data_IF_848903849950
#
_entry.id   IF_848903849950
#
_cell.length_a   1.000
_cell.length_b   1.000
_cell.length_c   1.000
_cell.angle_alpha   90.00
_cell.angle_beta   90.00
_cell.angle_gamma   90.00
#
_symmetry.space_group_name_H-M   'P 1'
#
loop_
_entity.id
_entity.type
_entity.pdbx_description
1 polymer ?
#
# COMPACT_ATOMS: atom_id res chain seq x y z
N UNK A 1 29.22 32.42 -59.61
CA UNK A 1 29.69 31.33 -59.07
C UNK A 1 29.86 31.62 -57.02
N UNK A 2 29.85 32.91 -56.67
CA UNK A 2 29.74 33.36 -54.99
C UNK A 2 28.21 32.63 -54.79
N UNK A 3 27.72 33.21 -55.20
CA UNK A 3 25.93 32.23 -55.03
C UNK A 3 25.66 30.88 -54.82
N UNK A 4 26.34 30.20 -55.84
CA UNK A 4 26.11 28.93 -56.13
C UNK A 4 27.10 27.83 -54.41
N UNK A 5 27.99 28.92 -53.95
CA UNK A 5 28.86 27.86 -52.98
C UNK A 5 28.34 29.20 -51.95
N UNK A 6 27.50 29.82 -51.57
CA UNK A 6 26.70 30.10 -50.30
C UNK A 6 25.48 29.52 -50.26
N UNK A 7 24.72 29.19 -51.34
CA UNK A 7 23.50 27.94 -51.61
C UNK A 7 23.80 27.01 -51.31
N UNK A 8 25.13 26.15 -51.76
CA UNK A 8 25.37 24.94 -51.11
C UNK A 8 25.78 24.62 -50.22
N UNK A 9 26.53 25.74 -49.25
CA UNK A 9 26.62 26.18 -47.96
C UNK A 9 25.48 26.21 -47.13
N UNK A 10 24.32 26.58 -47.14
CA UNK A 10 23.07 26.77 -46.64
C UNK A 10 22.02 25.33 -46.74
N UNK A 11 22.35 24.89 -47.87
CA UNK A 11 20.85 24.29 -48.58
C UNK A 11 21.36 22.53 -47.96
N UNK A 12 22.65 22.57 -48.09
CA UNK A 12 22.84 20.75 -47.89
C UNK A 12 22.60 20.79 -46.10
N UNK A 13 22.94 21.29 -45.55
CA UNK A 13 22.26 21.55 -43.77
C UNK A 13 21.26 21.27 -43.38
N UNK A 14 20.56 22.18 -44.58
CA UNK A 14 18.85 22.34 -44.04
C UNK A 14 18.47 20.48 -44.55
N UNK A 15 19.13 20.10 -45.80
CA UNK A 15 18.38 19.12 -46.37
C UNK A 15 19.13 17.59 -45.11
N UNK A 16 20.08 18.30 -44.93
CA UNK A 16 20.87 17.34 -43.39
C UNK A 16 19.47 17.21 -42.39
N UNK A 17 19.13 18.51 -42.00
CA UNK A 17 18.62 18.46 -41.07
C UNK A 17 16.87 17.97 -40.99
N UNK A 18 16.66 18.12 -42.43
CA UNK A 18 15.27 17.69 -42.59
C UNK A 18 14.92 15.88 -42.48
N UNK A 19 16.18 15.47 -43.25
CA UNK A 19 16.06 14.33 -42.98
C UNK A 19 16.47 13.38 -42.05
N UNK A 20 17.02 14.18 -40.70
CA UNK A 20 17.51 13.76 -39.30
C UNK A 20 16.24 13.74 -38.23
N UNK A 21 15.94 15.16 -38.97
CA UNK A 21 14.45 15.25 -37.74
C UNK A 21 13.36 14.04 -37.45
N UNK A 22 12.95 13.54 -38.72
CA UNK A 22 12.12 12.67 -38.70
C UNK A 22 12.93 11.24 -37.56
N UNK A 23 13.60 10.99 -37.98
CA UNK A 23 14.60 9.92 -37.48
C UNK A 23 14.84 10.61 -36.13
N UNK A 24 14.71 11.58 -35.95
CA UNK A 24 14.97 11.96 -33.80
C UNK A 24 13.78 11.62 -33.88
N UNK A 25 12.67 11.71 -33.87
CA UNK A 25 11.17 11.63 -33.56
C UNK A 25 10.99 10.29 -33.30
N UNK A 26 11.56 9.39 -34.01
CA UNK A 26 11.21 7.67 -33.86
C UNK A 26 11.62 7.28 -32.93
N UNK A 27 13.19 7.60 -32.70
CA UNK A 27 13.95 7.16 -31.49
C UNK A 27 13.56 7.61 -30.44
N UNK A 28 12.93 9.10 -30.27
CA UNK A 28 12.23 9.59 -28.78
C UNK A 28 11.40 8.51 -28.66
N UNK A 29 9.99 8.27 -29.56
CA UNK A 29 9.31 7.60 -29.48
C UNK A 29 9.51 5.97 -28.99
N UNK A 30 10.47 5.45 -29.72
CA UNK A 30 10.89 3.94 -29.14
C UNK A 30 11.68 4.27 -27.93
N UNK A 31 12.43 5.34 -27.50
CA UNK A 31 13.03 5.38 -25.91
C UNK A 31 11.84 5.77 -25.47
N UNK A 32 10.89 6.25 -25.36
CA UNK A 32 9.87 6.30 -24.72
C UNK A 32 8.69 5.02 -23.85
N UNK A 33 8.60 4.04 -25.31
CA UNK A 33 8.15 2.99 -25.89
C UNK A 33 8.57 1.81 -24.43
N UNK A 34 10.07 1.84 -24.34
CA UNK A 34 10.90 1.35 -23.41
C UNK A 34 10.61 1.57 -22.46
N UNK A 35 11.06 2.91 -22.28
CA UNK A 35 10.92 3.20 -20.64
C UNK A 35 9.93 3.07 -20.16
N UNK A 36 8.47 3.16 -20.80
CA UNK A 36 7.07 2.18 -20.27
C UNK A 36 7.41 1.33 -19.65
N UNK A 37 7.70 0.37 -20.89
CA UNK A 37 8.01 -1.09 -20.92
C UNK A 37 8.29 -1.30 -19.53
N UNK A 38 9.59 -0.95 -19.54
CA UNK A 38 10.54 -1.08 -18.05
C UNK A 38 9.42 -0.56 -16.77
N UNK A 39 9.15 0.43 -16.76
CA UNK A 39 7.90 1.15 -15.72
C UNK A 39 7.28 -0.36 -15.07
N UNK A 40 6.66 -0.13 -16.38
CA UNK A 40 5.14 -1.79 -16.41
C UNK A 40 6.09 -2.95 -15.45
N UNK A 41 7.91 -3.55 -15.67
CA UNK A 41 8.50 -4.05 -15.24
C UNK A 41 8.97 -3.90 -13.78
N UNK A 42 9.18 -2.60 -13.29
CA UNK A 42 8.92 -2.24 -11.95
C UNK A 42 7.59 -2.75 -10.94
N UNK A 43 6.56 -1.84 -11.81
CA UNK A 43 5.30 -1.89 -11.19
C UNK A 43 5.27 -3.68 -10.81
N UNK A 44 5.85 -4.77 -11.96
CA UNK A 44 5.24 -6.09 -12.00
C UNK A 44 6.34 -6.64 -10.70
N UNK A 45 7.73 -6.07 -10.63
CA UNK A 45 8.44 -6.42 -9.35
C UNK A 45 8.02 -5.90 -8.12
N UNK A 46 7.28 -4.76 -8.20
CA UNK A 46 6.53 -3.75 -7.36
C UNK A 46 5.14 -4.96 -6.47
N UNK A 47 4.43 -5.81 -7.36
CA UNK A 47 3.34 -6.52 -7.27
C UNK A 47 4.07 -7.77 -6.13
N UNK A 48 5.03 -8.25 -7.41
CA UNK A 48 5.65 -9.95 -6.79
C UNK A 48 6.13 -9.72 -5.28
N UNK A 49 7.31 -8.70 -5.12
CA UNK A 49 7.19 -8.01 -4.17
C UNK A 49 6.28 -7.92 -2.37
N UNK A 50 4.70 -7.67 -3.06
CA UNK A 50 4.04 -7.00 -2.13
C UNK A 50 3.45 -9.12 -1.61
N UNK A 51 3.24 -9.32 -2.88
CA UNK A 51 2.98 -10.81 -3.14
C UNK A 51 3.69 -11.75 -2.08
N UNK A 52 5.12 -11.59 -2.12
CA UNK A 52 6.21 -12.26 -1.36
C UNK A 52 5.72 -12.24 0.26
N UNK A 53 5.27 -10.56 0.45
CA UNK A 53 5.34 -10.38 1.76
C UNK A 53 3.43 -10.24 2.40
N UNK A 54 2.53 -10.32 1.72
CA UNK A 54 1.60 -10.06 1.93
C UNK A 54 0.25 -11.90 1.40
N UNK A 55 1.28 -12.50 0.75
CA UNK A 55 0.73 -13.53 -0.09
C UNK A 55 -0.72 -13.45 -1.14
N UNK A 56 -0.61 -12.32 -1.10
CA UNK A 56 -1.85 -11.84 -2.48
C UNK A 56 -1.16 -10.72 -2.82
N UNK A 57 -1.97 -10.10 -3.98
CA UNK A 57 -1.79 -9.05 -4.97
C UNK A 57 -2.96 -8.01 -3.61
N UNK A 58 -2.43 -6.76 -4.39
CA UNK A 58 -2.90 -5.87 -3.55
C UNK A 58 -3.99 -5.34 -4.06
N UNK A 59 -5.39 -5.19 -3.01
CA UNK A 59 -6.96 -5.22 -3.50
C UNK A 59 -6.98 -3.73 -4.81
N UNK A 60 -8.10 -4.19 -5.69
CA UNK A 60 -8.24 -2.77 -6.29
C UNK A 60 -8.12 -1.28 -5.64
N UNK A 61 -8.66 -1.38 -4.34
CA UNK A 61 -9.23 -0.82 -3.37
C UNK A 61 -9.81 -1.17 -1.99
N UNK A 62 -9.49 -0.54 -0.81
CA UNK A 62 -9.74 -0.82 0.06
C UNK A 62 -11.01 -0.23 0.47
N UNK A 63 -11.95 -0.54 0.87
CA UNK A 63 -13.63 -0.20 1.41
C UNK A 63 -13.85 -1.17 2.54
N UNK A 64 -14.07 0.31 3.50
CA UNK A 64 -14.85 -0.04 4.66
C UNK A 64 -16.51 -0.77 4.49
N UNK A 65 -17.37 -0.56 5.87
CA UNK A 65 -18.90 -1.43 5.39
C UNK A 65 -19.32 -0.11 5.27
N UNK A 66 -19.38 1.14 5.48
CA UNK A 66 -19.70 1.94 5.23
C UNK A 66 -19.47 2.71 3.22
N UNK A 67 -19.02 2.41 2.52
CA UNK A 67 -18.23 2.34 1.42
C UNK A 67 -17.38 3.42 1.22
N UNK A 68 -16.40 3.71 2.29
CA UNK A 68 -15.65 4.70 2.33
C UNK A 68 -14.67 4.24 1.73
N UNK A 69 -14.07 4.59 0.88
CA UNK A 69 -12.46 4.18 -0.27
C UNK A 69 -11.38 4.44 0.48
N UNK A 70 -10.29 3.65 1.04
CA UNK A 70 -8.94 4.60 1.71
C UNK A 70 -7.97 4.40 0.56
N UNK A 71 -7.20 3.55 -0.23
CA UNK A 71 -6.64 4.00 -0.77
C UNK A 71 -6.76 2.58 -2.33
N UNK A 72 -6.40 2.77 -3.89
CA UNK A 72 -6.23 1.83 -4.66
C UNK A 72 -5.04 1.09 -4.63
N UNK A 73 -4.75 -0.03 -5.43
CA UNK A 73 -4.01 -0.60 -5.65
C UNK A 73 -2.39 -0.06 -5.81
N UNK A 74 -2.21 1.14 -6.59
CA UNK A 74 -1.37 1.95 -6.24
C UNK A 74 -0.12 2.43 -5.17
N UNK A 75 -0.96 2.80 -4.23
CA UNK A 75 -0.57 3.33 -2.82
C UNK A 75 -0.01 2.61 -1.95
N UNK A 76 -0.07 0.87 -2.07
CA UNK A 76 0.37 0.08 -1.55
C UNK A 76 1.61 -0.31 -1.68
N UNK A 77 1.89 -0.25 -2.98
CA UNK A 77 2.95 -0.90 -3.82
C UNK A 77 4.38 0.54 -4.29
N UNK A 78 3.55 1.30 -2.91
CA UNK A 78 4.56 2.75 -2.99
C UNK A 78 6.10 2.26 -2.21
N UNK A 79 6.40 1.29 -1.26
CA UNK A 79 7.44 1.38 -0.40
C UNK A 79 8.62 0.15 -1.74
N UNK A 80 7.75 -0.17 -2.25
CA UNK A 80 8.61 -1.82 -3.36
C UNK A 80 9.14 -0.65 -4.39
N UNK A 81 8.39 0.56 -4.67
CA UNK A 81 8.77 1.74 -5.78
C UNK A 81 9.97 2.24 -5.83
N UNK A 82 10.79 1.96 -4.25
CA UNK A 82 11.27 3.48 -3.59
C UNK A 82 11.54 4.40 -3.22
N UNK A 83 9.62 4.62 -3.11
CA UNK A 83 9.24 6.21 -1.96
C UNK A 83 8.59 5.68 -1.20
N UNK A 84 9.32 5.06 -0.29
CA UNK A 84 9.48 4.68 1.33
C UNK A 84 9.33 5.89 2.08
N UNK A 85 9.68 6.85 2.00
CA UNK A 85 9.15 8.00 2.83
C UNK A 85 8.26 9.21 2.11
N UNK A 86 7.60 8.80 1.19
CA UNK A 86 6.18 9.71 0.60
C UNK A 86 5.07 8.57 1.50
N UNK A 87 5.19 7.33 1.09
CA UNK A 87 4.46 6.56 1.61
C UNK A 87 3.62 6.59 3.03
N UNK A 88 5.46 7.04 3.95
CA UNK A 88 5.29 7.45 5.20
C UNK A 88 4.84 8.67 5.70
N UNK A 89 3.83 9.38 4.84
CA UNK A 89 3.24 10.45 4.63
C UNK A 89 1.50 10.93 4.93
N UNK A 90 1.09 9.04 4.08
CA UNK A 90 -0.10 9.25 4.03
C UNK A 90 -0.65 8.66 5.53
N UNK A 91 -1.73 9.16 5.58
CA UNK A 91 -2.91 8.85 6.90
C UNK A 91 -3.58 7.17 6.21
N UNK A 92 -3.53 6.09 6.88
CA UNK A 92 -3.98 4.65 6.39
C UNK A 92 -5.41 4.53 6.87
N UNK A 93 -5.59 5.58 7.62
CA UNK A 93 -6.89 5.31 8.52
C UNK A 93 -7.70 6.18 8.23
N UNK A 94 -8.00 7.53 6.99
CA UNK A 94 -8.47 7.82 6.43
C UNK A 94 -8.94 8.00 4.97
N UNK A 95 -10.01 8.06 4.27
CA UNK A 95 -10.03 8.14 2.86
C UNK A 95 -8.88 8.47 1.91
N UNK A 96 -8.62 8.38 0.91
CA UNK A 96 -7.62 8.68 0.09
C UNK A 96 -8.12 10.36 -0.09
N UNK A 97 -9.41 10.84 -0.34
CA UNK A 97 -10.27 12.03 -0.86
C UNK A 97 -10.32 12.50 0.67
N UNK A 98 -10.08 12.06 1.85
CA UNK A 98 -10.29 12.88 2.89
C UNK A 98 -9.18 14.40 2.58
N UNK A 99 -9.62 15.95 2.77
CA UNK A 99 -9.29 17.14 2.78
C UNK A 99 -8.46 17.14 3.54
N UNK A 100 -7.98 16.31 4.46
CA UNK A 100 -6.11 16.41 5.13
C UNK A 100 -5.36 15.81 4.67
N UNK A 101 -5.66 14.29 3.50
CA UNK A 101 -4.92 13.82 2.91
C UNK A 101 -4.73 13.84 1.46
N UNK A 102 -5.45 14.81 1.12
CA UNK A 102 -5.63 14.76 0.14
C UNK A 102 -4.09 16.16 -0.57
N UNK A 103 -3.65 17.05 0.19
CA UNK A 103 -2.74 17.51 -0.21
C UNK A 103 -1.67 17.07 -0.22
N UNK A 104 -0.87 15.69 0.29
CA UNK A 104 -0.22 14.56 -0.11
C UNK A 104 0.18 14.49 -1.33
N UNK A 105 -0.96 13.98 -2.07
CA UNK A 105 -1.45 14.02 -3.16
C UNK A 105 -1.40 14.88 -4.32
N UNK A 106 -0.84 15.92 -4.05
CA UNK A 106 -0.63 17.24 -5.15
C UNK A 106 0.96 17.25 -6.11
N UNK A 107 0.75 17.18 -6.89
CA UNK A 107 1.61 17.26 -8.43
C UNK A 107 3.01 17.55 -7.53
N UNK A 108 3.46 18.62 -6.62
CA UNK A 108 4.92 18.55 -6.10
C UNK A 108 5.60 17.69 -5.70
N UNK A 109 4.61 17.38 -4.26
CA UNK A 109 5.20 15.95 -3.30
C UNK A 109 5.06 14.74 -4.30
N UNK A 110 4.40 14.52 -5.36
CA UNK A 110 4.46 13.14 -6.63
C UNK A 110 5.32 13.28 -7.06
N UNK A 111 5.56 13.88 -7.86
CA UNK A 111 6.76 14.25 -9.07
C UNK A 111 7.69 13.71 -8.65
N UNK A 112 8.31 14.40 -7.44
CA UNK A 112 9.96 13.92 -7.21
C UNK A 112 9.78 12.54 -6.65
N UNK A 113 8.91 12.05 -6.38
CA UNK A 113 9.08 10.29 -5.89
C UNK A 113 8.53 9.06 -6.67
N UNK A 114 7.06 9.80 -7.75
CA UNK A 114 6.98 8.43 -8.76
C UNK A 114 7.32 9.15 -10.13
N UNK A 115 8.41 8.31 -10.55
CA UNK A 115 9.18 8.24 -11.21
C UNK A 115 8.18 7.43 -12.85
N UNK A 116 7.99 5.96 -12.25
CA UNK A 116 7.41 5.41 -13.06
C UNK A 116 5.93 5.45 -14.31
N UNK A 117 5.40 6.31 -13.93
CA UNK A 117 4.54 6.68 -15.25
C UNK A 117 4.52 7.15 -16.38
N UNK A 118 3.42 6.64 -17.42
CA UNK A 118 4.26 7.16 -19.02
C UNK A 118 4.81 8.17 -19.42
N UNK A 119 6.28 8.27 -19.89
CA UNK A 119 6.58 9.04 -20.09
C UNK A 119 6.37 9.82 -21.58
N UNK A 120 5.52 9.22 -22.26
CA UNK A 120 4.71 9.46 -23.04
C UNK A 120 3.88 10.75 -22.92
N UNK A 121 3.22 10.56 -22.08
CA UNK A 121 1.93 11.99 -21.67
C UNK A 121 2.46 12.90 -21.47
N UNK A 122 1.60 13.78 -21.94
CA UNK A 122 1.81 15.64 -21.32
C UNK A 122 0.84 16.02 -20.15
N UNK A 123 0.09 15.07 -19.73
CA UNK A 123 -0.78 15.67 -18.60
C UNK A 123 -0.08 14.37 -17.82
N UNK A 124 0.40 14.52 -16.67
CA UNK A 124 0.67 13.67 -15.78
C UNK A 124 0.23 13.73 -14.46
N UNK A 125 -1.01 15.07 -14.51
CA UNK A 125 -1.67 15.43 -13.26
C UNK A 125 -3.30 15.89 -13.85
N UNK A 126 -4.33 16.38 -13.35
CA UNK A 126 -5.84 16.37 -13.48
C UNK A 126 -5.39 18.09 -13.12
N UNK A 127 -6.24 18.34 -14.15
CA UNK A 127 -6.57 20.03 -13.56
C UNK A 127 -7.02 20.81 -12.18
N UNK A 128 -6.79 19.74 -11.57
CA UNK A 128 -7.10 19.94 -9.40
C UNK A 128 -5.83 19.94 -8.91
N UNK A 129 -4.67 19.29 -10.03
CA UNK A 129 -3.20 18.62 -9.52
C UNK A 129 -3.01 17.58 -8.94
N UNK A 130 -3.66 16.83 -9.20
CA UNK A 130 -4.00 15.29 -8.75
C UNK A 130 -2.86 14.92 -9.70
N UNK A 131 -1.69 13.84 -9.05
CA UNK A 131 -1.26 12.79 -9.85
C UNK A 131 -2.25 11.59 -10.28
N UNK A 132 -2.13 11.59 -12.02
CA UNK A 132 -3.22 10.87 -12.57
C UNK A 132 -1.80 9.04 -13.11
N UNK A 133 -2.68 8.28 -13.09
CA UNK A 133 -2.79 6.82 -13.03
C UNK A 133 -2.49 6.16 -14.53
N UNK A 134 -1.45 6.24 -15.09
CA UNK A 134 -1.64 5.82 -16.88
C UNK A 134 -1.58 4.24 -17.11
N UNK A 135 -1.60 3.66 -15.93
CA UNK A 135 -1.92 1.88 -15.74
C UNK A 135 -3.09 1.79 -15.19
N UNK A 136 -3.96 0.91 -15.29
CA UNK A 136 -5.11 0.03 -14.94
C UNK A 136 -4.95 -1.57 -14.68
N UNK A 137 -5.52 -1.71 -13.28
CA UNK A 137 -5.31 -3.06 -12.99
C UNK A 137 -6.28 -4.30 -13.56
N UNK A 138 -6.14 -5.76 -13.64
CA UNK A 138 -7.54 -6.41 -14.03
C UNK A 138 -8.18 -6.05 -13.25
N UNK A 139 -9.15 -5.94 -13.25
CA UNK A 139 -10.58 -5.95 -12.50
C UNK A 139 -10.57 -7.74 -11.61
N UNK A 140 -10.60 -8.61 -12.74
CA UNK A 140 -10.64 -9.92 -12.17
C UNK A 140 -9.54 -10.50 -10.94
N UNK A 141 -8.08 -9.49 -11.33
CA UNK A 141 -7.29 -9.99 -9.93
C UNK A 141 -7.72 -8.99 -8.76
N UNK A 142 -7.40 -7.45 -9.60
CA UNK A 142 -7.55 -6.27 -8.00
C UNK A 142 -8.97 -5.45 -8.37
N UNK A 143 -10.15 -5.92 -7.72
CA UNK A 143 -11.20 -5.07 -7.31
C UNK A 143 -11.07 -4.87 -5.71
N UNK A 144 -12.86 -4.75 -5.66
CA UNK A 144 -12.82 -3.90 -3.84
C UNK A 144 -12.08 -5.34 -3.01
N UNK A 145 -11.66 -4.82 -2.06
CA UNK A 145 -11.42 -5.97 -1.18
C UNK A 145 -11.03 -7.47 -1.57
N UNK A 146 -10.62 -7.00 -2.75
CA UNK A 146 -9.75 -8.45 -2.97
C UNK A 146 -8.48 -9.20 -2.62
N UNK A 147 -8.51 -10.71 -2.64
CA UNK A 147 -7.53 -11.48 -2.29
C UNK A 147 -7.41 -12.07 -3.59
N UNK A 148 -6.22 -11.89 -4.06
CA UNK A 148 -6.33 -13.13 -4.94
C UNK A 148 -4.74 -13.24 -5.26
N UNK A 149 -4.51 -14.89 -5.07
CA UNK A 149 -3.01 -14.91 -4.90
C UNK A 149 -2.46 -15.42 -6.35
N UNK A 150 -1.03 -15.43 -7.07
CA UNK A 150 -0.02 -16.16 -7.50
C UNK A 150 -1.07 -17.91 -8.18
N UNK A 151 -1.11 -18.40 -7.33
CA UNK A 151 -2.14 -19.90 -7.23
C UNK A 151 -3.48 -20.02 -8.02
N UNK A 152 -3.81 -18.62 -7.30
CA UNK A 152 -5.71 -18.59 -8.36
C UNK A 152 -5.55 -17.79 -9.45
N UNK A 153 -4.53 -17.58 -10.10
CA UNK A 153 -4.19 -16.89 -11.57
C UNK A 153 -4.00 -18.37 -12.15
N UNK A 154 -4.19 -19.50 -12.45
CA UNK A 154 -3.89 -20.49 -13.00
C UNK A 154 -2.53 -20.23 -13.81
N UNK A 155 -2.95 -20.07 -15.04
CA UNK A 155 -1.23 -20.16 -15.59
C UNK A 155 -0.51 -18.53 -15.36
N UNK A 156 0.15 -17.94 -14.44
CA UNK A 156 0.46 -16.55 -13.97
C UNK A 156 1.00 -16.07 -15.92
N UNK A 157 1.43 -16.61 -16.76
CA UNK A 157 2.43 -15.87 -18.43
C UNK A 157 0.76 -15.52 -18.71
N UNK A 158 -0.51 -16.01 -18.62
CA UNK A 158 -1.40 -15.70 -19.35
C UNK A 158 -2.58 -14.92 -18.83
N UNK A 159 -2.24 -14.69 -17.29
CA UNK A 159 -3.34 -13.80 -16.73
C UNK A 159 -2.68 -12.38 -16.92
N UNK A 160 -3.05 -11.13 -17.36
CA UNK A 160 -2.74 -10.03 -16.67
C UNK A 160 -3.23 -9.17 -15.43
N UNK A 161 -2.07 -8.80 -15.25
CA UNK A 161 -2.75 -8.12 -13.84
C UNK A 161 -3.03 -6.98 -14.18
N UNK A 162 -2.00 -6.06 -14.83
CA UNK A 162 -2.21 -4.58 -15.45
C UNK A 162 -1.83 -4.34 -16.98
N UNK A 163 -2.42 -3.12 -16.83
CA UNK A 163 -2.39 -2.49 -18.95
C UNK A 163 -1.91 -0.84 -18.88
N UNK A 164 -1.65 -0.81 -19.98
CA UNK A 164 -2.06 0.82 -20.41
C UNK A 164 -3.43 1.38 -20.01
N UNK A 165 -3.66 2.21 -19.54
CA UNK A 165 -5.26 2.86 -19.53
C UNK A 165 -5.53 4.08 -20.30
N UNK A 166 -6.89 3.48 -21.09
CA UNK A 166 -7.28 4.71 -22.14
C UNK A 166 -7.59 6.12 -21.03
N UNK A 167 -8.03 7.03 -21.60
CA UNK A 167 -8.51 8.26 -20.95
C UNK A 167 -9.57 8.12 -20.63
N UNK A 168 -10.42 8.46 -19.65
CA UNK A 168 -9.76 9.42 -18.88
C UNK A 168 -8.88 8.45 -17.82
N UNK A 169 -8.19 9.28 -17.13
CA UNK A 169 -6.89 8.48 -16.46
C UNK A 169 -7.88 9.24 -15.37
N UNK A 170 -7.72 7.66 -14.30
CA UNK A 170 -7.98 7.88 -12.72
C UNK A 170 -6.58 8.61 -12.17
N UNK A 171 -7.28 8.95 -10.91
CA UNK A 171 -6.08 9.38 -10.05
C UNK A 171 -5.45 8.35 -8.86
N UNK A 172 -4.09 8.78 -8.87
CA UNK A 172 -3.22 7.69 -8.74
C UNK A 172 -3.24 6.91 -7.26
N UNK A 173 -4.31 7.98 -6.10
CA UNK A 173 -4.59 7.39 -4.76
C UNK A 173 -6.13 7.00 -4.93
N UNK A 174 -6.75 6.85 -5.60
CA UNK A 174 -8.07 6.42 -5.97
C UNK A 174 -8.15 5.08 -5.80
N UNK A 175 -9.48 4.57 -5.45
CA UNK A 175 -9.78 3.24 -5.23
C UNK A 175 -10.67 2.57 -6.26
N UNK A 176 -10.25 3.03 -7.69
CA UNK A 176 -11.12 2.80 -8.80
C UNK A 176 -9.92 2.46 -9.80
N UNK A 177 -8.61 2.24 -9.54
CA UNK A 177 -8.58 2.42 -10.97
C UNK A 177 -7.63 0.84 -11.54
N UNK A 178 -8.75 0.21 -11.58
CA UNK A 178 -8.96 -1.12 -12.26
C UNK A 178 -9.97 -0.77 -13.86
N UNK A 179 -9.97 -1.67 -14.60
CA UNK A 179 -10.58 -2.09 -15.69
C UNK A 179 -11.13 -3.58 -16.10
N UNK A 180 -12.30 -3.75 -16.32
CA UNK A 180 -12.65 -4.84 -16.81
C UNK A 180 -11.65 -5.29 -18.58
N UNK A 181 -10.92 -6.78 -18.52
CA UNK A 181 -10.56 -6.86 -19.67
C UNK A 181 -11.54 -6.69 -20.86
N UNK A 182 -12.42 -7.58 -20.24
CA UNK A 182 -13.98 -7.49 -21.10
C UNK A 182 -14.48 -6.69 -22.32
N UNK A 183 -13.76 -5.10 -22.05
CA UNK A 183 -14.30 -3.97 -21.95
C UNK A 183 -13.42 -3.93 -23.61
N UNK A 184 -14.05 -3.69 -24.49
CA UNK A 184 -13.09 -3.25 -26.34
C UNK A 184 -11.72 -2.18 -25.60
N UNK A 185 -10.94 -2.32 -26.44
CA UNK A 185 -9.75 -1.68 -25.97
C UNK A 185 -10.25 -0.72 -27.19
N UNK A 186 -9.20 1.06 -26.36
CA UNK A 186 -9.33 1.64 -27.71
C UNK A 186 -10.83 2.45 -28.20
N UNK A 187 -12.18 2.03 -27.53
CA UNK A 187 -13.37 2.11 -28.18
C UNK A 187 -13.59 2.71 -27.08
N UNK A 188 -13.65 2.61 -26.05
CA UNK A 188 -13.96 2.62 -24.44
C UNK A 188 -13.19 3.19 -23.31
N UNK A 189 -13.56 4.24 -22.84
CA UNK A 189 -12.89 5.50 -22.05
C UNK A 189 -12.54 4.50 -20.78
N UNK A 190 -13.35 3.51 -20.52
CA UNK A 190 -13.31 2.58 -19.55
C UNK A 190 -12.01 0.93 -20.09
N UNK A 191 -11.99 1.19 -21.20
CA UNK A 191 -11.39 0.19 -21.85
C UNK A 191 -9.73 0.25 -21.38
N UNK A 192 -8.78 -0.91 -21.91
CA UNK A 192 -7.34 -0.90 -21.85
C UNK A 192 -6.95 0.39 -22.99
N UNK A 193 -5.99 1.19 -23.46
CA UNK A 193 -5.74 1.35 -24.20
C UNK A 193 -4.07 1.89 -24.24
N UNK A 194 -3.47 2.05 -25.34
CA UNK A 194 -2.28 3.11 -25.08
C UNK A 194 -2.62 4.50 -25.96
N UNK A 195 -2.53 5.39 -24.54
CA UNK A 195 -2.87 7.10 -25.50
C UNK A 195 -0.89 6.77 -26.46
N UNK A 196 -1.48 7.77 -27.44
CA UNK A 196 -0.76 8.35 -28.07
C UNK A 196 0.48 7.07 -28.67
N UNK A 197 -0.25 5.73 -29.07
CA UNK A 197 0.66 4.98 -29.00
C UNK A 197 -0.06 3.54 -30.11
N UNK A 198 0.13 3.05 -31.36
CA UNK A 198 -0.06 1.65 -31.94
C UNK A 198 -0.52 0.35 -30.95
N UNK A 199 0.19 0.38 -29.81
CA UNK A 199 0.20 -0.69 -29.07
C UNK A 199 -0.23 -0.75 -27.46
N UNK A 200 -1.07 -1.68 -27.18
CA UNK A 200 -1.05 -2.06 -25.37
C UNK A 200 0.16 -2.52 -25.05
N UNK A 201 0.79 -1.87 -23.84
CA UNK A 201 1.06 -3.09 -22.87
C UNK A 201 0.27 -3.53 -21.92
N UNK A 202 0.77 -4.99 -21.66
CA UNK A 202 0.19 -5.42 -20.53
C UNK A 202 1.33 -6.71 -19.73
N UNK A 203 1.17 -5.62 -18.24
CA UNK A 203 2.18 -6.75 -17.38
C UNK A 203 1.30 -7.83 -17.04
N UNK A 204 2.01 -9.19 -16.86
CA UNK A 204 1.71 -10.45 -16.91
C UNK A 204 2.09 -10.76 -15.31
N UNK A 205 1.09 -12.19 -15.19
CA UNK A 205 1.18 -12.50 -13.36
C UNK A 205 2.34 -13.24 -13.06
N UNK A 206 3.34 -13.72 -14.26
CA UNK A 206 5.28 -13.80 -14.42
C UNK A 206 5.70 -12.31 -14.56
N UNK A 207 5.45 -11.35 -14.51
CA UNK A 207 6.15 -10.44 -14.34
C UNK A 207 6.41 -10.09 -15.98
N UNK A 208 6.18 -10.69 -16.89
CA UNK A 208 6.76 -10.57 -18.37
C UNK A 208 5.59 -9.10 -18.60
N UNK A 209 6.16 -8.60 -19.42
CA UNK A 209 5.08 -7.33 -20.45
C UNK A 209 4.84 -7.90 -21.61
N UNK A 210 3.74 -8.08 -21.96
CA UNK A 210 3.38 -8.39 -23.43
C UNK A 210 2.91 -7.00 -24.44
N UNK A 211 3.25 -7.02 -25.32
CA UNK A 211 2.92 -5.84 -26.28
C UNK A 211 1.86 -6.35 -26.91
N UNK A 212 0.71 -5.55 -27.66
CA UNK A 212 -0.73 -6.23 -28.47
C UNK A 212 -1.13 -4.85 -28.99
N UNK A 213 -1.22 -4.95 -30.31
CA UNK A 213 -1.39 -4.11 -31.41
C UNK A 213 -2.81 -3.32 -31.19
N UNK A 214 -3.05 -2.28 -31.59
CA UNK A 214 -4.22 -1.93 -31.50
C UNK A 214 -5.37 -2.84 -32.45
N UNK A 215 -4.56 -3.28 -33.69
CA UNK A 215 -5.36 -4.02 -34.71
C UNK A 215 -5.70 -5.66 -34.05
N UNK A 216 -5.14 -6.12 -32.90
CA UNK A 216 -5.08 -7.09 -32.44
C UNK A 216 -6.44 -7.77 -32.20
N UNK A 217 -7.14 -8.96 -32.44
CA UNK A 217 -8.11 -9.54 -32.40
C UNK A 217 -8.35 -9.74 -30.80
N UNK A 218 -9.58 -8.94 -30.61
CA UNK A 218 -9.86 -8.51 -29.27
C UNK A 218 -10.71 -9.49 -28.10
N UNK A 219 -10.36 -10.85 -28.82
CA UNK A 219 -10.36 -12.55 -27.98
C UNK A 219 -9.20 -12.67 -27.51
N UNK A 220 -7.69 -12.28 -28.13
CA UNK A 220 -6.83 -12.38 -27.91
C UNK A 220 -6.42 -11.77 -26.29
N UNK A 221 -7.00 -10.34 -26.23
CA UNK A 221 -6.88 -9.41 -25.02
C UNK A 221 -8.23 -10.05 -24.07
N UNK A 222 -9.08 -10.65 -24.65
CA UNK A 222 -10.22 -11.19 -23.60
C UNK A 222 -9.55 -12.82 -22.82
N UNK A 223 -8.48 -13.16 -23.85
CA UNK A 223 -8.33 -14.70 -23.28
C UNK A 223 -7.26 -14.50 -22.12
N UNK A 224 -6.64 -12.99 -22.06
CA UNK A 224 -5.54 -12.59 -20.85
C UNK A 224 -6.50 -11.88 -19.54
N UNK A 225 -7.85 -12.16 -19.20
CA UNK A 225 -8.18 -11.59 -18.00
C UNK A 225 -8.33 -12.55 -17.15
N UNK A 226 -8.09 -13.47 -17.45
CA UNK A 226 -7.61 -14.99 -16.04
C UNK A 226 -8.81 -16.01 -16.61
N UNK A 227 -9.02 -17.07 -15.28
CA UNK A 227 -9.66 -18.38 -15.51
C UNK A 227 -11.19 -17.39 -14.82
N UNK A 228 -12.44 -18.36 -15.37
CA UNK A 228 -13.62 -17.84 -14.88
C UNK A 228 -13.50 -17.96 -13.38
N UNK A 229 -12.92 -18.84 -12.44
CA UNK A 229 -12.75 -18.70 -11.11
C UNK A 229 -12.63 -17.12 -10.73
N UNK A 230 -12.03 -16.89 -11.08
CA UNK A 230 -11.43 -14.82 -10.24
C UNK A 230 -12.64 -14.21 -10.57
N UNK A 231 -13.29 -14.55 -11.48
CA UNK A 231 -14.30 -13.40 -11.92
C UNK A 231 -14.98 -12.99 -10.56
N UNK A 232 -15.11 -11.53 -10.81
CA UNK A 232 -15.49 -11.23 -9.47
C UNK A 232 -17.01 -11.14 -9.57
N UNK A 233 -17.69 -10.90 -8.24
CA UNK A 233 -19.29 -10.75 -8.58
C UNK A 233 -19.12 -8.69 -9.28
N UNK A 234 -20.40 -8.90 -10.06
CA UNK A 234 -20.33 -7.19 -10.48
C UNK A 234 -20.48 -5.98 -9.73
N UNK A 235 -21.19 -6.45 -8.51
CA UNK A 235 -20.80 -5.51 -7.32
C UNK A 235 -19.72 -5.11 -6.65
N UNK A 236 -18.52 -5.99 -6.78
CA UNK A 236 -17.43 -5.81 -6.36
C UNK A 236 -16.43 -5.17 -7.40
N UNK A 237 -16.83 -4.99 -9.03
CA UNK A 237 -16.26 -4.12 -10.00
C UNK A 237 -16.75 -2.48 -10.51
N UNK A 238 -18.30 -2.92 -10.17
CA UNK A 238 -19.08 -0.93 -10.21
C UNK A 238 -18.05 -0.22 -9.56
N UNK A 239 -18.56 1.34 -10.67
CA UNK A 239 -17.70 2.76 -10.32
C UNK A 239 -18.10 2.90 -9.40
N UNK A 240 -19.32 3.09 -9.10
CA UNK A 240 -20.31 3.99 -8.16
C UNK A 240 -20.81 2.43 -6.59
N UNK A 241 -19.98 2.46 -5.57
CA UNK A 241 -20.50 1.79 -5.05
C UNK A 241 -21.42 1.78 -3.94
N UNK A 242 -22.48 0.77 -3.51
CA UNK A 242 -23.30 0.14 -2.81
C UNK A 242 -22.15 0.22 -1.31
N UNK A 243 -22.98 -0.27 -0.18
CA UNK A 243 -22.26 -0.81 0.32
C UNK A 243 -21.13 -2.33 0.43
N UNK A 244 -19.99 -2.37 0.03
CA UNK A 244 -19.34 -2.94 -0.38
C UNK A 244 -19.20 -4.69 0.48
N UNK A 245 -19.18 -5.77 0.45
CA UNK A 245 -18.97 -7.17 1.82
C UNK A 245 -17.57 -6.44 2.15
N UNK A 246 -17.64 -6.92 3.57
CA UNK A 246 -16.67 -6.77 4.29
C UNK A 246 -15.34 -7.70 3.29
N UNK A 247 -14.25 -7.45 4.12
CA UNK A 247 -12.78 -8.35 3.69
C UNK A 247 -13.61 -9.61 3.26
N UNK A 248 -13.19 -10.36 2.29
CA UNK A 248 -13.20 -11.72 2.68
C UNK A 248 -11.89 -12.33 3.19
N UNK A 249 -12.32 -13.04 3.80
CA UNK A 249 -10.85 -13.32 5.27
C UNK A 249 -9.86 -13.52 4.47
N UNK A 250 -8.51 -13.27 5.35
CA UNK A 250 -8.46 -12.23 5.86
C UNK A 250 -7.76 -11.07 5.87
N UNK A 251 -7.65 -10.26 5.06
CA UNK A 251 -6.34 -8.95 4.90
C UNK A 251 -6.06 -8.78 6.59
N UNK A 252 -7.00 -8.57 7.40
CA UNK A 252 -6.73 -8.38 9.07
C UNK A 252 -6.17 -9.52 9.52
N UNK A 253 -5.61 -10.61 9.12
CA UNK A 253 -4.96 -11.63 9.58
C UNK A 253 -3.58 -12.24 9.40
N UNK A 254 -3.05 -11.52 8.21
CA UNK A 254 -1.83 -11.70 7.10
C UNK A 254 -0.92 -10.65 7.81
N UNK A 255 -1.25 -9.69 8.05
CA UNK A 255 -0.60 -8.32 8.77
C UNK A 255 0.37 -9.10 9.84
N UNK A 256 -0.94 -10.19 10.76
CA UNK A 256 0.10 -10.89 11.79
C UNK A 256 0.87 -12.06 11.27
N UNK A 257 1.22 -12.66 10.63
CA UNK A 257 1.78 -14.05 10.20
C UNK A 257 3.08 -13.76 9.59
N UNK A 258 3.39 -12.95 8.91
CA UNK A 258 4.61 -12.23 8.39
C UNK A 258 5.53 -10.74 8.98
N UNK A 259 4.72 -10.11 10.27
CA UNK A 259 5.66 -9.67 11.08
C UNK A 259 5.61 -10.45 12.03
N UNK A 260 5.17 -11.86 12.34
CA UNK A 260 5.40 -12.25 13.73
C UNK A 260 5.25 -13.96 14.10
N UNK A 261 5.26 -14.35 12.59
CA UNK A 261 5.86 -15.79 12.45
C UNK A 261 6.64 -16.11 13.65
N UNK A 262 6.70 -17.85 13.53
CA UNK A 262 7.32 -18.38 15.23
C UNK A 262 9.01 -18.17 15.01
N UNK A 263 9.95 -17.78 14.03
CA UNK A 263 11.29 -17.62 13.62
C UNK A 263 11.12 -16.60 13.10
N UNK A 264 10.90 -14.90 13.57
CA UNK A 264 11.72 -14.00 13.44
C UNK A 264 12.02 -13.39 14.32
N UNK A 265 13.73 -13.33 14.53
CA UNK A 265 14.18 -12.64 15.45
C UNK A 265 14.43 -11.67 16.46
N UNK A 266 13.46 -10.77 15.37
CA UNK A 266 13.36 -9.51 16.10
C UNK A 266 11.94 -9.14 16.81
N UNK A 267 11.35 -9.94 17.65
CA UNK A 267 9.80 -10.32 18.46
C UNK A 267 10.38 -9.35 19.56
N UNK A 268 9.63 -8.49 19.82
CA UNK A 268 9.19 -7.54 20.75
C UNK A 268 8.45 -7.76 21.90
N UNK A 269 7.24 -8.10 21.13
CA UNK A 269 6.54 -8.64 21.62
C UNK A 269 5.36 -10.24 21.00
N UNK A 270 4.47 -10.71 21.66
CA UNK A 270 3.84 -12.07 21.43
C UNK A 270 2.05 -11.06 21.96
N UNK A 271 0.70 -11.45 20.92
CA UNK A 271 -0.10 -10.59 21.13
C UNK A 271 -1.10 -11.87 20.79
N UNK A 272 -2.27 -11.96 21.90
CA UNK A 272 -2.89 -13.23 21.88
C UNK A 272 -4.61 -12.36 22.23
N UNK A 273 -5.72 -12.77 21.61
CA UNK A 273 -7.34 -12.39 21.83
C UNK A 273 -7.90 -13.37 22.15
N UNK A 274 -8.46 -12.98 23.07
CA UNK A 274 -9.63 -14.20 23.79
C UNK A 274 -10.75 -13.45 24.29
N UNK A 275 -12.05 -13.52 23.07
CA UNK A 275 -12.73 -12.66 23.26
C UNK A 275 -12.91 -11.10 23.34
N UNK A 276 -13.11 -10.37 24.51
CA UNK A 276 -12.67 -8.88 23.67
C UNK A 276 -11.71 -8.40 24.64
N UNK A 277 -10.85 -9.81 25.20
CA UNK A 277 -9.49 -8.98 25.84
C UNK A 277 -8.30 -9.36 24.97
N UNK A 278 -7.24 -8.50 24.81
CA UNK A 278 -5.74 -8.22 24.15
C UNK A 278 -5.22 -8.61 25.23
N UNK A 279 -3.81 -9.93 25.16
CA UNK A 279 -2.98 -9.89 26.09
C UNK A 279 -2.15 -9.45 25.09
N UNK A 280 -0.97 -8.83 25.59
CA UNK A 280 0.28 -8.04 25.15
C UNK A 280 1.72 -8.75 25.70
N UNK A 281 2.41 -9.97 25.19
CA UNK A 281 3.11 -10.68 26.42
C UNK A 281 4.48 -10.14 25.50
N UNK A 282 5.61 -9.35 25.92
CA UNK A 282 6.89 -9.07 25.61
C UNK A 282 7.77 -9.89 25.89
N UNK A 283 9.23 -9.90 25.37
CA UNK A 283 9.99 -10.67 26.00
C UNK A 283 11.02 -9.72 27.05
N UNK A 284 10.84 -10.50 28.73
CA UNK A 284 11.79 -9.68 29.45
C UNK A 284 13.03 -8.63 29.64
N UNK A 285 12.55 -7.55 29.27
CA UNK A 285 14.41 -6.81 29.35
C UNK A 285 14.54 -5.92 27.98
N UNK A 286 13.71 -5.60 26.74
CA UNK A 286 14.36 -5.10 25.72
C UNK A 286 13.87 -3.33 26.01
N UNK A 287 14.78 -2.75 26.64
CA UNK A 287 14.75 -1.61 26.74
C UNK A 287 16.15 -0.63 25.50
N UNK A 288 15.40 -1.08 24.20
CA UNK A 288 16.49 -0.70 23.07
C UNK A 288 16.33 0.92 23.14
N UNK A 289 17.21 1.42 22.69
CA UNK A 289 17.23 2.77 22.67
C UNK A 289 16.64 3.41 21.82
N UNK A 290 16.09 4.74 22.16
CA UNK A 290 15.43 5.73 20.87
C UNK A 290 15.87 5.55 19.97
N UNK A 291 16.64 5.08 19.11
CA UNK A 291 17.03 5.25 17.66
C UNK A 291 16.92 4.03 17.05
N UNK A 292 16.43 3.00 17.67
CA UNK A 292 15.66 2.08 17.39
C UNK A 292 14.07 2.48 17.15
N UNK A 293 13.48 3.13 17.70
CA UNK A 293 11.91 3.74 17.35
C UNK A 293 11.74 3.61 15.59
N UNK A 294 12.96 4.05 15.06
CA UNK A 294 12.61 4.67 13.46
C UNK A 294 12.74 3.31 12.62
N UNK A 295 12.99 2.01 12.97
CA UNK A 295 13.24 1.30 12.62
C UNK A 295 11.52 0.83 11.37
N UNK A 296 11.57 0.83 10.57
CA UNK A 296 10.14 -0.01 9.58
C UNK A 296 9.48 -0.66 10.21
N UNK A 297 9.79 -1.82 11.47
CA UNK A 297 9.62 -2.75 12.07
C UNK A 297 8.22 -2.40 13.11
N UNK A 298 9.38 -1.29 14.36
CA UNK A 298 8.73 -0.49 15.10
C UNK A 298 7.44 0.42 14.92
N UNK A 299 7.60 0.42 13.64
CA UNK A 299 6.31 2.03 13.35
C UNK A 299 5.39 0.84 12.77
N UNK A 300 5.62 -0.18 12.11
CA UNK A 300 4.86 -1.11 11.58
C UNK A 300 3.77 -2.03 12.55
N UNK A 301 4.53 -2.43 13.54
CA UNK A 301 4.02 -2.31 14.96
C UNK A 301 2.88 -1.44 16.07
N UNK A 302 3.31 -0.18 16.03
CA UNK A 302 2.59 0.68 16.51
C UNK A 302 1.11 0.55 15.38
N UNK A 303 1.38 0.91 14.49
CA UNK A 303 -0.53 0.81 13.49
C UNK A 303 -0.94 -0.33 13.34
N UNK A 304 0.18 -1.65 13.48
CA UNK A 304 -0.69 -3.08 13.75
C UNK A 304 -1.38 -2.82 14.88
N UNK A 305 -1.02 -2.36 16.30
CA UNK A 305 -1.76 -2.45 17.60
C UNK A 305 -2.98 -1.48 17.43
N UNK A 306 -2.80 -0.26 16.82
CA UNK A 306 -3.65 0.80 16.74
C UNK A 306 -4.69 -0.06 16.11
N UNK A 307 -4.53 -0.29 14.83
CA UNK A 307 -5.69 -1.01 14.18
C UNK A 307 -6.39 -2.31 14.67
N UNK A 308 -5.45 -2.89 15.49
CA UNK A 308 -6.12 -3.60 16.34
C UNK A 308 -7.56 -3.57 17.49
N UNK A 309 -6.72 -2.32 17.95
CA UNK A 309 -7.47 -1.48 19.45
C UNK A 309 -9.03 -1.27 18.74
N UNK A 310 -8.64 -0.60 17.11
CA UNK A 310 -9.56 0.37 16.75
C UNK A 310 -10.95 -0.98 16.55
N UNK A 311 -10.17 -2.03 15.61
CA UNK A 311 -11.01 -2.92 14.69
C UNK A 311 -11.38 -4.01 15.46
N UNK A 312 -11.31 -4.66 16.60
CA UNK A 312 -11.55 -5.87 17.24
C UNK A 312 -12.56 -5.57 18.73
N UNK A 313 -13.13 -4.55 18.77
CA UNK A 313 -13.87 -4.03 19.73
C UNK A 313 -13.32 -4.41 21.14
N UNK A 314 -12.22 -4.21 21.04
CA UNK A 314 -11.05 -4.69 22.31
C UNK A 314 -11.47 -3.63 23.71
N UNK A 315 -12.18 -4.51 25.18
CA UNK A 315 -12.44 -4.30 25.73
C UNK A 315 -11.51 -4.08 27.16
N UNK A 316 -10.48 -5.08 27.19
CA UNK A 316 -9.70 -5.14 28.09
C UNK A 316 -8.50 -5.62 27.66
N UNK A 317 -7.21 -4.77 28.25
CA UNK A 317 -6.07 -4.72 27.61
C UNK A 317 -5.11 -5.56 28.55
N UNK A 318 -4.39 -6.71 28.63
CA UNK A 318 -3.11 -7.21 29.46
C UNK A 318 -2.30 -7.39 28.84
N UNK A 319 -1.28 -6.38 29.53
CA UNK A 319 0.21 -6.63 29.39
C UNK A 319 0.97 -7.74 30.50
N UNK A 320 1.80 -8.71 29.81
CA UNK A 320 2.96 -9.12 30.53
C UNK A 320 3.97 -8.81 29.85
N UNK A 321 4.64 -7.91 30.91
CA UNK A 321 6.03 -7.40 30.45
C UNK A 321 5.74 -5.94 30.49
N UNK A 322 7.30 -5.60 29.45
CA UNK A 322 7.61 -3.79 29.28
C UNK A 322 6.73 -3.56 28.35
N UNK A 323 6.47 -2.26 28.65
CA UNK A 323 5.52 -2.14 27.29
C UNK A 323 6.27 -0.09 27.41
N UNK A 324 6.56 0.44 26.40
CA UNK A 324 6.98 1.92 25.85
C UNK A 324 5.38 3.15 26.52
N UNK A 325 5.62 4.18 26.44
CA UNK A 325 4.55 5.41 26.54
C UNK A 325 3.96 5.00 25.36
N UNK A 326 4.46 5.27 24.05
CA UNK A 326 3.52 4.94 22.70
C UNK A 326 2.67 3.85 22.75
N UNK A 327 3.59 2.64 22.76
CA UNK A 327 2.22 1.74 22.93
C UNK A 327 1.40 1.83 23.56
N UNK A 328 1.37 2.22 24.85
CA UNK A 328 0.18 2.80 26.09
C UNK A 328 -0.74 3.69 25.37
N UNK A 329 -0.20 4.86 24.64
CA UNK A 329 -1.01 5.85 24.10
C UNK A 329 -1.48 5.26 23.02
N UNK A 330 -1.24 4.40 21.86
CA UNK A 330 -1.69 3.74 21.14
C UNK A 330 -3.21 3.09 21.87
N UNK A 331 -2.93 2.02 22.90
CA UNK A 331 -3.44 1.08 23.57
C UNK A 331 -4.81 1.89 23.99
N UNK A 332 -4.23 2.96 24.53
CA UNK A 332 -5.55 4.07 25.30
C UNK A 332 -6.85 4.84 24.23
N UNK A 333 -5.91 4.68 23.00
CA UNK A 333 -7.04 5.48 21.74
C UNK A 333 -7.64 4.74 21.28
N UNK A 334 -7.71 3.08 21.78
CA UNK A 334 -8.76 2.44 21.57
C UNK A 334 -10.45 3.21 21.94
N UNK A 335 -11.95 2.91 21.29
CA UNK A 335 -12.86 3.34 21.31
C UNK A 335 -13.48 2.41 22.16
N UNK A 336 -13.27 0.96 22.17
CA UNK A 336 -13.92 0.29 23.15
C UNK A 336 -13.48 -0.40 24.66
N UNK A 337 -12.31 0.57 24.64
CA UNK A 337 -11.63 -0.04 25.96
C UNK A 337 -12.24 0.41 27.21
N UNK A 338 -12.33 -0.79 28.02
CA UNK A 338 -12.78 -0.50 29.34
C UNK A 338 -11.71 -0.62 30.47
N UNK A 339 -10.65 -1.58 30.35
CA UNK A 339 -9.70 -1.65 31.44
C UNK A 339 -7.88 -1.68 30.51
N UNK A 340 -7.14 -1.69 31.39
CA UNK A 340 -5.93 -2.18 31.11
C UNK A 340 -5.29 -2.20 32.33
N UNK A 341 -4.57 -3.71 31.83
CA UNK A 341 -3.78 -4.41 32.72
C UNK A 341 -2.34 -4.31 32.76
N UNK A 342 -1.21 -3.80 33.71
CA UNK A 342 0.26 -3.88 33.07
C UNK A 342 0.63 -4.39 34.16
N UNK A 343 1.31 -5.73 33.92
CA UNK A 343 2.23 -6.47 35.07
C UNK A 343 3.79 -6.12 34.45
N UNK A 344 4.37 -5.80 35.19
CA UNK A 344 6.15 -5.98 35.01
C UNK A 344 6.29 -4.22 34.82
N UNK A 345 7.05 -3.38 35.78
CA UNK A 345 7.26 -1.81 35.11
C UNK A 345 8.33 -1.35 35.36
N UNK A 346 9.35 -1.74 35.10
CA UNK A 346 11.06 -1.64 35.22
C UNK A 346 11.17 0.18 35.23
N UNK A 347 10.61 0.67 35.35
CA UNK A 347 11.08 2.55 35.97
C UNK A 347 9.58 2.96 36.14
N UNK A 348 9.48 3.73 37.40
CA UNK A 348 8.40 4.00 37.91
C UNK A 348 8.21 5.65 38.15
N UNK A 349 8.60 5.53 36.27
CA UNK A 349 8.11 6.84 36.15
C UNK A 349 7.11 7.16 35.30
N UNK A 350 6.34 6.28 34.60
CA UNK A 350 4.87 6.17 34.21
C UNK A 350 4.30 5.72 34.97
N UNK A 351 3.68 6.78 36.32
CA UNK A 351 2.41 7.02 36.77
C UNK A 351 1.36 8.10 35.92
N UNK A 352 0.56 6.98 35.35
CA UNK A 352 -0.54 7.69 34.46
C UNK A 352 -1.30 8.58 35.59
N UNK A 353 -1.08 10.04 35.53
CA UNK A 353 -2.17 11.25 36.03
C UNK A 353 -2.66 11.63 35.26
N UNK A 354 -4.07 12.00 35.56
CA UNK A 354 -4.87 11.83 35.59
C UNK A 354 -5.24 13.30 34.41
N UNK A 355 -6.01 13.84 33.59
CA UNK A 355 -7.09 14.89 34.18
C UNK A 355 -8.30 14.91 33.04
N UNK A 356 -9.03 14.83 33.28
CA UNK A 356 -10.73 15.73 32.47
C UNK A 356 -11.06 15.74 31.41
N UNK A 357 -11.22 14.70 30.52
CA UNK A 357 -12.87 14.58 30.16
C UNK A 357 -13.13 13.31 29.75
N UNK A 358 -14.29 13.02 29.83
CA UNK A 358 -15.41 11.41 29.06
C UNK A 358 -14.80 10.23 30.46
N UNK A 359 -16.01 9.60 30.46
CA UNK A 359 -16.51 8.67 31.63
C UNK A 359 -16.01 7.31 31.34
N UNK A 360 -14.45 7.08 31.55
CA UNK A 360 -14.02 5.56 31.54
C UNK A 360 -13.06 5.42 32.64
N UNK A 361 -13.79 4.62 33.03
CA UNK A 361 -13.08 4.10 34.63
C UNK A 361 -11.62 2.87 34.43
N UNK A 362 -10.28 3.45 34.12
CA UNK A 362 -9.18 2.77 33.99
C UNK A 362 -8.60 2.50 35.22
N UNK A 363 -8.77 1.38 35.34
CA UNK A 363 -8.24 0.74 36.91
C UNK A 363 -6.96 0.15 36.61
N UNK A 364 -6.00 0.50 37.06
CA UNK A 364 -4.67 -0.25 37.17
C UNK A 364 -4.34 -0.94 38.10
N UNK A 365 -4.40 -2.49 37.95
CA UNK A 365 -4.19 -3.22 38.99
C UNK A 365 -2.57 -3.32 39.24
N UNK A 366 -2.02 -3.04 40.17
CA UNK A 366 -0.73 -3.59 40.50
C UNK A 366 -0.68 -4.68 40.67
N UNK A 367 -0.35 -6.21 40.75
CA UNK A 367 0.44 -7.08 41.02
C UNK A 367 1.14 -7.56 41.84
N UNK A 368 1.06 -7.20 43.38
CA UNK A 368 1.64 -7.59 44.76
C UNK A 368 3.02 -8.41 44.16
N UNK A 369 4.28 -7.99 44.37
CA UNK A 369 5.43 -9.17 44.38
C UNK A 369 6.63 -8.34 45.99
N UNK A 370 5.84 -8.46 47.01
CA UNK A 370 7.00 -8.73 48.01
C UNK A 370 7.34 -7.82 48.52
N UNK A 371 6.78 -7.07 50.08
CA UNK A 371 7.22 -6.93 51.11
C UNK A 371 8.20 -7.28 51.15
N UNK A 372 9.74 -7.27 51.40
CA UNK A 372 10.39 -7.82 52.50
C UNK A 372 10.30 -7.55 53.59
N UNK A 373 9.72 -8.04 54.66
CA UNK A 373 9.70 -8.34 55.87
C UNK A 373 10.99 -7.72 56.27
N UNK A 374 11.40 -6.36 56.70
CA UNK A 374 12.32 -5.66 57.35
C UNK A 374 12.18 -6.35 58.44
N UNK A 375 11.63 -7.51 59.30
CA UNK A 375 11.83 -7.84 60.62
C UNK A 375 12.64 -9.31 60.90
N UNK A 376 13.93 -8.38 61.17
CA UNK A 376 14.91 -9.56 61.94
C UNK A 376 15.28 -9.10 63.27
N UNK A 377 14.73 -9.99 64.28
CA UNK A 377 14.71 -9.25 65.35
C UNK A 377 16.56 -9.43 66.40
N UNK A 378 16.42 -8.25 66.60
CA UNK A 378 17.28 -7.88 67.70
C UNK A 378 16.84 -8.68 68.40
N UNK A 379 17.80 -9.65 68.88
CA UNK A 379 18.59 -10.72 70.12
C UNK A 379 19.84 -11.12 69.73
N UNK A 380 20.88 -10.16 70.08
CA UNK A 380 22.28 -10.96 70.30
C UNK A 380 22.52 -10.23 71.73
N UNK A 381 21.87 -10.87 72.68
CA UNK A 381 22.60 -11.16 74.42
C UNK A 381 24.15 -11.40 74.22
N UNK A 382 24.95 -10.20 74.42
CA UNK A 382 26.20 -10.85 74.97
C UNK A 382 26.78 -9.34 75.86
N UNK A 383 26.97 -9.28 76.73
CA UNK A 383 27.80 -8.43 77.43
C UNK A 383 27.28 -6.92 78.39
#
# INVERSE_FOLDING_TARGET
>A
MRYLKIAAGVLFPLLVVMLILPAIHQSREAARRTQWRNNLKQIGLALHNYHDVFDTFPPGGVYNAEGHGYFGWPVPLIPYLACTPFYYRLDQNIPWDDPRQVEWFTDRHCRENISWLDPSLETPSSANGYPLIHVAANSWVMHRNSHVTLDDLGTSAHTLLAADASEPFDIFASTTAWREVSIPRNTSPFGFSSHGREVTHGLMGDGSVKTVTLEADESIWHAMQGPESLRPAPELTAREPGIPPPLSKPYVKHLWSSLYGKNNPDQRARLSIDGQTLTVSTAAGDTSPPEKRYEPAYLGWLVSLEKLCLEASIKQVIVKGTVTAEEIRVILRSPHLESIDINGVENPEIVLVEVKSTPRRIQVLKSSSTIQDNDSPDENINR
#
